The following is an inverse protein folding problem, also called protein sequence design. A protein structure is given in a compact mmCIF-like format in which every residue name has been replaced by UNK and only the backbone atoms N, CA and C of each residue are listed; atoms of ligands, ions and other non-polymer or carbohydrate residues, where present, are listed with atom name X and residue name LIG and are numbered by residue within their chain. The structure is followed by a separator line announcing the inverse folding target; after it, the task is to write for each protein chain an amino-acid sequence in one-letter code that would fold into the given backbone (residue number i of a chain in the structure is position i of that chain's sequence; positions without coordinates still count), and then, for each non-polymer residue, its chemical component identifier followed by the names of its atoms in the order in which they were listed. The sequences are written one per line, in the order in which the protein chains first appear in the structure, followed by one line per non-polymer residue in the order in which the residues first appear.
data_IF_121210141710
#
_entry.id   IF_121210141710
#
_cell.length_a   1.000
_cell.length_b   1.000
_cell.length_c   1.000
_cell.angle_alpha   90.00
_cell.angle_beta   90.00
_cell.angle_gamma   90.00
#
_symmetry.space_group_name_H-M   'P 1'
#
loop_
_entity.id
_entity.type
_entity.pdbx_description
1 polymer ?
#
# COMPACT_ATOMS: atom_id res chain seq x y z
N UNK A 1 -22.76 8.57 -7.77
CA UNK A 1 -22.41 7.30 -7.69
C UNK A 1 -21.06 7.52 -8.07
N UNK A 2 -19.97 6.95 -8.13
CA UNK A 2 -18.82 6.87 -8.20
C UNK A 2 -18.98 6.44 -10.09
N UNK A 3 -17.82 7.55 -10.27
CA UNK A 3 -16.87 7.22 -11.85
C UNK A 3 -16.19 6.00 -12.29
N UNK A 4 -16.93 5.18 -12.62
CA UNK A 4 -16.33 3.89 -13.02
C UNK A 4 -14.93 3.35 -14.12
N UNK A 5 -15.24 4.27 -14.47
CA UNK A 5 -14.25 4.23 -15.79
C UNK A 5 -13.02 4.91 -15.47
N UNK A 6 -13.31 5.84 -14.08
CA UNK A 6 -12.15 7.08 -14.17
C UNK A 6 -12.14 6.18 -12.54
N UNK A 7 -12.28 5.57 -11.82
CA UNK A 7 -11.55 4.38 -10.75
C UNK A 7 -10.77 3.82 -11.43
N UNK A 8 -11.53 2.89 -12.47
CA UNK A 8 -10.42 1.84 -13.32
C UNK A 8 -9.16 2.36 -13.06
N UNK A 9 -9.27 3.73 -14.62
CA UNK A 9 -7.77 3.90 -14.62
C UNK A 9 -7.11 4.44 -13.78
N UNK A 10 -7.39 4.77 -12.35
CA UNK A 10 -6.31 4.91 -11.66
C UNK A 10 -5.69 3.73 -10.55
N UNK A 11 -7.03 2.67 -10.66
CA UNK A 11 -6.68 1.29 -10.64
C UNK A 11 -5.17 1.16 -10.99
N UNK A 12 -4.93 1.26 -12.73
CA UNK A 12 -4.40 0.42 -13.40
C UNK A 12 -3.59 0.98 -13.31
N UNK A 13 -3.28 3.10 -12.93
CA UNK A 13 -2.07 3.57 -12.49
C UNK A 13 -1.74 2.85 -10.98
N UNK A 14 -1.82 2.61 -10.15
CA UNK A 14 -1.69 1.68 -8.65
C UNK A 14 -1.08 0.76 -8.81
N UNK A 15 -1.68 -0.13 -9.96
CA UNK A 15 -1.13 -1.18 -10.05
C UNK A 15 0.78 -1.29 -10.32
N UNK A 16 0.29 -0.17 -11.44
CA UNK A 16 2.13 0.02 -12.16
C UNK A 16 3.06 0.41 -10.62
N UNK A 17 2.56 1.56 -10.05
CA UNK A 17 3.38 1.82 -8.90
C UNK A 17 3.60 0.89 -7.80
N UNK A 18 2.55 -0.26 -7.32
CA UNK A 18 2.88 -1.38 -6.05
C UNK A 18 3.71 -2.61 -6.92
N UNK A 19 3.99 -2.49 -8.70
CA UNK A 19 4.79 -3.37 -9.07
C UNK A 19 6.48 -2.74 -9.10
N UNK A 20 6.37 -1.62 -8.93
CA UNK A 20 7.59 -0.45 -8.19
C UNK A 20 8.14 -1.08 -6.89
N UNK A 21 6.76 -0.82 -6.13
CA UNK A 21 6.93 -1.41 -4.38
C UNK A 21 7.24 -2.51 -4.46
N UNK A 22 6.99 -3.67 -4.96
CA UNK A 22 7.02 -5.21 -4.78
C UNK A 22 8.39 -5.41 -4.64
N UNK A 23 9.13 -4.93 -6.10
CA UNK A 23 10.27 -4.76 -6.39
C UNK A 23 11.12 -4.43 -5.44
N UNK A 24 11.02 -3.24 -5.15
CA UNK A 24 11.46 -2.55 -3.69
C UNK A 24 11.02 -3.43 -2.60
N UNK A 25 9.89 -3.71 -2.07
CA UNK A 25 10.27 -4.54 -0.68
C UNK A 25 10.57 -6.11 -0.70
N UNK A 26 11.31 -6.39 -2.09
CA UNK A 26 11.83 -7.60 -1.98
C UNK A 26 12.85 -7.73 -1.75
N UNK A 27 13.81 -6.37 -2.09
CA UNK A 27 14.72 -5.82 -1.64
C UNK A 27 15.14 -5.29 -0.25
N UNK A 28 14.08 -4.54 0.19
CA UNK A 28 14.46 -3.88 1.66
C UNK A 28 12.96 -4.13 2.78
N UNK A 29 13.44 -4.03 3.95
CA UNK A 29 11.92 -4.46 4.52
C UNK A 29 10.93 -3.21 4.38
N UNK A 30 11.45 -1.77 4.53
CA UNK A 30 10.23 -0.62 3.85
C UNK A 30 10.92 -0.16 2.88
N UNK A 31 10.33 1.47 2.73
CA UNK A 31 10.44 2.20 1.36
C UNK A 31 11.46 2.61 1.51
N UNK A 32 12.25 3.17 2.26
CA UNK A 32 13.19 4.14 2.12
C UNK A 32 14.91 2.94 2.90
N UNK A 33 14.99 1.64 2.97
CA UNK A 33 15.85 0.77 3.77
C UNK A 33 15.02 -0.35 4.79
N UNK A 34 16.45 -0.51 5.59
CA UNK A 34 15.36 -1.54 6.60
C UNK A 34 14.77 -1.15 7.75
N UNK A 35 14.58 0.38 7.99
CA UNK A 35 13.85 0.36 9.40
C UNK A 35 12.66 1.35 8.82
N UNK A 36 11.43 1.09 9.61
CA UNK A 36 10.22 2.02 9.27
C UNK A 36 10.76 3.85 9.53
N UNK A 37 10.23 4.55 8.76
CA UNK A 37 10.69 6.09 8.38
C UNK A 37 9.13 6.67 7.69
N UNK A 38 9.77 7.60 7.96
CA UNK A 38 8.25 8.75 7.60
C UNK A 38 7.90 8.62 5.62
N UNK A 39 8.71 8.11 5.21
CA UNK A 39 8.50 7.30 3.95
C UNK A 39 7.61 6.13 3.91
N UNK A 40 7.04 5.58 4.99
CA UNK A 40 6.54 4.17 4.79
C UNK A 40 4.90 4.83 5.96
N UNK A 41 5.87 6.09 7.22
CA UNK A 41 3.96 6.61 7.64
C UNK A 41 3.06 7.21 6.94
N UNK A 42 2.88 7.77 5.65
CA UNK A 42 2.57 9.14 5.09
C UNK A 42 1.44 8.21 4.23
N UNK A 43 2.08 6.42 3.70
CA UNK A 43 1.59 6.29 3.37
C UNK A 43 -0.41 5.67 3.90
N UNK A 44 0.31 5.34 5.28
CA UNK A 44 -0.87 4.79 5.89
C UNK A 44 -2.32 5.16 6.19
N UNK A 45 -2.85 6.58 5.98
CA UNK A 45 -3.79 7.07 6.02
C UNK A 45 -4.89 6.69 4.09
N UNK A 46 -3.88 6.94 3.38
CA UNK A 46 -4.46 6.09 1.77
C UNK A 46 -4.75 5.08 2.45
N UNK A 47 -3.61 4.38 2.33
CA UNK A 47 -3.98 2.58 2.01
C UNK A 47 -4.82 2.24 3.25
N UNK A 48 -5.74 2.76 4.05
CA UNK A 48 -6.32 2.75 5.30
C UNK A 48 -7.85 2.42 4.61
N UNK A 49 -7.77 3.44 3.65
CA UNK A 49 -8.87 3.88 2.90
C UNK A 49 -9.52 2.74 1.53
N UNK A 50 -8.16 2.60 0.83
CA UNK A 50 -8.05 1.63 -0.50
C UNK A 50 -8.66 0.52 0.33
N UNK A 51 -7.92 -0.17 1.39
CA UNK A 51 -8.26 -1.55 2.49
C UNK A 51 -9.25 -1.56 2.57
N UNK A 52 -10.13 -0.39 2.93
CA UNK A 52 -11.72 -0.56 3.40
C UNK A 52 -12.94 -0.65 1.89
N UNK A 53 -11.90 -0.09 0.90
CA UNK A 53 -13.06 -0.47 -0.29
C UNK A 53 -12.72 -1.87 -0.65
N UNK A 54 -13.07 -2.15 -2.22
CA UNK A 54 -13.51 -3.05 -3.04
C UNK A 54 -12.33 -3.37 -3.69
N UNK A 55 -11.06 -2.27 -3.32
CA UNK A 55 -9.67 -2.77 -4.52
C UNK A 55 -8.60 -2.72 -3.59
N UNK A 56 -9.22 -2.92 -2.28
CA UNK A 56 -7.92 -3.90 -1.79
C UNK A 56 -7.16 -4.89 -2.22
N UNK A 57 -7.48 -5.66 -3.22
CA UNK A 57 -6.48 -6.84 -3.97
C UNK A 57 -5.97 -5.96 -4.58
N UNK A 58 -5.65 -4.29 -4.79
CA UNK A 58 -4.75 -3.83 -5.26
C UNK A 58 -3.59 -3.52 -4.18
N UNK A 59 -3.55 -4.45 -2.96
CA UNK A 59 -2.36 -4.40 -2.14
C UNK A 59 -1.90 -5.76 -1.75
N UNK A 60 -2.93 -6.36 -1.83
CA UNK A 60 -2.78 -7.77 -0.92
C UNK A 60 -2.73 -8.74 -1.81
N UNK A 61 -2.93 -8.28 -3.26
CA UNK A 61 -2.59 -9.45 -5.01
C UNK A 61 -0.43 -9.49 -4.50
N UNK A 62 -0.20 -8.74 -3.88
CA UNK A 62 1.61 -8.79 -3.83
C UNK A 62 2.19 -8.99 -2.78
N UNK A 63 3.16 -10.10 -2.62
CA UNK A 63 3.34 -10.93 -1.44
C UNK A 63 4.07 -9.59 -0.34
N UNK A 64 5.16 -9.06 -1.16
CA UNK A 64 6.19 -7.66 -0.06
C UNK A 64 5.44 -6.93 0.38
N UNK A 65 4.02 -6.46 -0.51
CA UNK A 65 3.67 -4.80 -0.60
C UNK A 65 2.56 -5.42 0.60
N UNK A 66 1.80 -6.46 0.33
CA UNK A 66 0.78 -6.95 1.59
C UNK A 66 1.75 -7.18 2.83
N UNK A 67 2.75 -7.73 3.02
CA UNK A 67 3.52 -8.29 3.97
C UNK A 67 3.74 -6.68 4.91
N UNK A 68 4.33 -5.73 3.22
CA UNK A 68 4.89 -4.11 4.36
C UNK A 68 3.36 -3.35 4.67
N UNK A 69 2.33 -4.02 4.33
CA UNK A 69 1.01 -3.31 4.73
C UNK A 69 0.64 -3.57 6.29
N UNK A 70 0.53 -5.14 6.27
CA UNK A 70 0.59 -5.52 7.24
C UNK A 70 1.61 -5.07 8.82
N UNK A 71 2.75 -5.18 8.49
CA UNK A 71 3.35 -4.54 9.48
C UNK A 71 2.93 -3.36 9.98
N UNK A 72 3.13 -2.61 8.82
CA UNK A 72 3.06 -0.67 9.02
C UNK A 72 1.63 -0.22 9.63
N UNK A 73 0.42 -0.95 9.56
CA UNK A 73 -0.63 -0.75 9.96
C UNK A 73 -0.79 -1.83 11.53
N UNK A 74 -0.51 -2.59 11.11
CA UNK A 74 -0.04 -3.04 12.96
C UNK A 74 0.06 -2.45 14.02
N UNK A 75 0.81 -1.40 13.68
CA UNK A 75 1.78 -0.75 14.64
C UNK A 75 0.57 0.22 15.92
N UNK A 76 0.45 0.22 17.33
CA UNK A 76 0.08 0.91 18.08
C UNK A 76 -0.02 2.29 17.91
N UNK A 77 0.89 3.34 17.37
CA UNK A 77 0.66 4.48 17.26
C UNK A 77 -0.30 4.78 15.75
N UNK A 78 -0.23 3.87 15.39
CA UNK A 78 -1.54 3.85 13.72
C UNK A 78 -3.16 3.80 14.55
N UNK A 79 -2.93 2.28 15.21
CA UNK A 79 -4.19 1.73 15.52
C UNK A 79 -4.77 2.60 16.95
N UNK A 80 -4.54 3.77 17.42
CA UNK A 80 -5.35 4.70 18.64
C UNK A 80 -5.94 5.45 18.00
#
# INVERSE_FOLDING_TARGET
VPDEALVRAQCEKLNKVFDVYEERLSKCKYLAGDYFSLADLHHLPCLHYIMASPHSGLITSRQHVSAWWEDISSRATWKK
#
